data_IF_031142586795
#
_entry.id   IF_031142586795
#
_cell.length_a   1.000
_cell.length_b   1.000
_cell.length_c   1.000
_cell.angle_alpha   90.00
_cell.angle_beta   90.00
_cell.angle_gamma   90.00
#
_symmetry.space_group_name_H-M   'P 1'
#
loop_
_entity.id
_entity.type
_entity.pdbx_description
1 polymer ?
#
# COMPACT_ATOMS: atom_id res chain seq x y z
N UNK A 1 -12.82 32.06 -19.21
CA UNK A 1 -13.54 30.74 -19.84
C UNK A 1 -12.69 29.76 -20.01
N UNK A 2 -12.07 29.76 -20.76
CA UNK A 2 -10.91 28.64 -21.52
C UNK A 2 -9.83 28.44 -20.38
N UNK A 3 -9.20 29.34 -19.33
CA UNK A 3 -8.41 29.16 -18.96
C UNK A 3 -9.24 28.17 -17.42
N UNK A 4 -9.87 28.58 -17.05
CA UNK A 4 -10.99 27.89 -15.99
C UNK A 4 -11.40 26.31 -16.43
N UNK A 5 -11.66 26.23 -17.28
CA UNK A 5 -11.84 24.86 -18.60
C UNK A 5 -10.83 23.88 -18.43
N UNK A 6 -9.87 24.50 -18.62
CA UNK A 6 -8.16 23.96 -19.00
C UNK A 6 -7.81 23.58 -17.50
N UNK A 7 -8.20 24.03 -16.25
CA UNK A 7 -7.91 23.97 -14.97
C UNK A 7 -8.17 23.01 -14.50
N UNK A 8 -9.78 22.72 -14.48
CA UNK A 8 -10.47 22.35 -14.09
C UNK A 8 -10.19 20.72 -14.85
N UNK A 9 -9.71 20.61 -16.34
CA UNK A 9 -9.81 19.46 -17.01
C UNK A 9 -8.19 18.82 -16.33
N UNK A 10 -6.98 19.63 -15.91
CA UNK A 10 -5.73 19.34 -15.07
C UNK A 10 -6.07 18.75 -13.73
N UNK A 11 -6.84 19.53 -13.39
CA UNK A 11 -7.04 18.80 -12.00
C UNK A 11 -7.99 17.32 -11.89
N UNK A 12 -9.04 17.01 -12.59
CA UNK A 12 -8.91 15.56 -13.14
C UNK A 12 -8.18 14.61 -13.23
N UNK A 13 -7.21 14.95 -14.31
CA UNK A 13 -5.84 14.38 -14.57
C UNK A 13 -4.75 13.96 -13.44
N UNK A 14 -5.07 15.05 -12.90
CA UNK A 14 -4.13 14.59 -11.85
C UNK A 14 -4.68 14.01 -10.54
N UNK A 15 -5.47 14.30 -10.42
CA UNK A 15 -6.22 13.06 -9.47
C UNK A 15 -6.61 11.40 -9.49
N UNK A 16 -7.03 11.39 -10.88
CA UNK A 16 -6.59 10.46 -11.38
C UNK A 16 -5.45 9.86 -11.89
N UNK A 17 -4.75 10.27 -11.87
CA UNK A 17 -3.00 9.97 -11.68
C UNK A 17 -2.64 9.16 -10.53
N UNK A 18 -3.02 10.30 -9.61
CA UNK A 18 -2.50 10.02 -8.35
C UNK A 18 -3.69 8.62 -7.85
N UNK A 19 -4.86 7.84 -8.04
CA UNK A 19 -5.79 7.36 -7.74
C UNK A 19 -5.42 6.02 -8.49
N UNK A 20 -4.49 6.00 -9.64
CA UNK A 20 -3.90 5.02 -10.01
C UNK A 20 -2.66 4.92 -9.52
N UNK A 21 -2.02 5.31 -9.20
CA UNK A 21 -0.56 5.15 -8.19
C UNK A 21 -1.04 4.97 -6.94
N UNK A 22 -2.07 5.01 -6.26
CA UNK A 22 -2.42 4.79 -5.11
C UNK A 22 -3.38 3.31 -4.99
N UNK A 23 -3.54 3.25 -5.94
CA UNK A 23 -4.23 1.88 -6.46
C UNK A 23 -2.82 0.59 -6.48
N UNK A 24 -2.24 1.17 -7.64
CA UNK A 24 -0.50 0.61 -7.46
C UNK A 24 0.13 0.53 -6.08
N UNK A 25 0.23 1.13 -5.25
CA UNK A 25 0.58 1.14 -3.90
C UNK A 25 -0.18 0.02 -3.03
N UNK A 26 -1.88 -0.26 -3.07
CA UNK A 26 -2.55 -1.27 -2.79
C UNK A 26 -1.71 -2.76 -3.20
N UNK A 27 -2.29 -2.71 -4.47
CA UNK A 27 -1.87 -4.18 -5.36
C UNK A 27 -0.18 -4.60 -4.67
N UNK A 28 0.83 -3.93 -4.56
CA UNK A 28 2.32 -3.79 -3.94
C UNK A 28 1.81 -4.58 -3.02
N UNK A 29 1.25 -3.68 -1.95
CA UNK A 29 1.30 -4.33 -0.67
C UNK A 29 0.86 -5.64 -0.39
N UNK A 30 -0.42 -5.45 -1.28
CA UNK A 30 -1.21 -6.99 -1.16
C UNK A 30 -0.40 -8.17 -1.55
N UNK A 31 0.70 -7.98 -2.72
CA UNK A 31 1.46 -9.01 -3.29
C UNK A 31 2.82 -8.56 -1.88
N UNK A 32 3.22 -7.92 -1.19
CA UNK A 32 4.28 -8.25 -0.31
C UNK A 32 2.81 -9.14 0.92
N UNK A 33 2.36 -8.60 1.54
CA UNK A 33 1.03 -9.47 2.50
C UNK A 33 1.21 -10.95 2.25
N UNK A 34 0.42 -11.33 0.83
CA UNK A 34 0.43 -12.43 0.67
C UNK A 34 1.23 -13.37 0.28
N UNK A 35 2.92 -12.96 -0.07
CA UNK A 35 3.87 -13.54 -0.12
C UNK A 35 4.42 -13.88 1.46
N UNK A 36 4.33 -13.14 2.30
CA UNK A 36 5.06 -13.19 3.52
C UNK A 36 4.08 -14.56 4.16
N UNK A 37 2.45 -14.11 4.39
CA UNK A 37 1.54 -15.41 4.43
C UNK A 37 2.27 -16.36 4.13
N UNK A 38 1.71 -16.84 2.42
CA UNK A 38 2.50 -17.75 2.59
C UNK A 38 3.82 -18.70 2.72
N UNK A 39 4.66 -18.03 2.99
CA UNK A 39 6.31 -17.93 4.00
C UNK A 39 5.63 -18.24 4.99
N UNK A 40 5.29 -17.08 6.14
CA UNK A 40 4.71 -17.23 7.53
C UNK A 40 4.05 -18.15 7.92
N UNK A 41 2.74 -18.71 6.99
CA UNK A 41 1.54 -19.85 7.35
C UNK A 41 1.46 -21.05 7.41
N UNK A 42 2.08 -20.83 5.43
CA UNK A 42 2.19 -22.16 4.76
C UNK A 42 3.34 -22.93 4.75
N UNK A 43 4.60 -22.42 5.36
CA UNK A 43 5.66 -22.62 5.64
C UNK A 43 6.46 -22.91 4.10
N UNK A 44 6.01 -21.64 3.35
CA UNK A 44 6.16 -22.16 1.64
C UNK A 44 7.86 -21.36 1.78
N UNK A 45 8.67 -22.22 0.93
CA UNK A 45 10.22 -22.19 1.15
C UNK A 45 10.31 -20.83 -0.11
N UNK A 46 10.46 -19.60 -0.18
CA UNK A 46 10.69 -18.65 -1.02
C UNK A 46 11.88 -17.87 -1.20
N UNK A 47 12.42 -18.38 -2.54
CA UNK A 47 14.29 -18.33 -2.30
C UNK A 47 14.04 -16.37 -3.08
N UNK A 48 15.12 -15.62 -2.25
CA UNK A 48 14.71 -14.17 -3.00
C UNK A 48 13.82 -13.34 -2.17
N UNK A 49 12.62 -14.17 -1.48
CA UNK A 49 11.71 -13.39 -0.87
C UNK A 49 11.88 -11.98 0.02
N UNK A 50 12.94 -11.89 0.70
CA UNK A 50 13.07 -10.99 1.07
C UNK A 50 14.11 -9.91 0.56
N UNK A 51 14.47 -9.91 -0.21
CA UNK A 51 14.88 -9.33 -1.71
C UNK A 51 13.76 -8.43 -2.37
N UNK A 52 12.78 -9.05 -2.64
CA UNK A 52 11.60 -8.98 -3.15
C UNK A 52 10.77 -8.06 -2.38
N UNK A 53 10.30 -8.29 -1.16
CA UNK A 53 9.76 -7.50 -0.58
C UNK A 53 10.77 -6.03 -0.30
N UNK A 54 11.77 -6.29 -0.26
CA UNK A 54 12.36 -4.82 0.73
C UNK A 54 12.52 -3.91 -1.08
N UNK A 55 12.79 -4.52 -1.98
CA UNK A 55 12.18 -3.69 -3.29
C UNK A 55 11.29 -3.11 -3.49
N UNK A 56 9.97 -4.14 -3.42
CA UNK A 56 8.53 -3.31 -3.23
C UNK A 56 8.27 -2.38 -1.95
N UNK A 57 8.46 -2.82 -1.06
CA UNK A 57 8.68 -1.67 0.12
C UNK A 57 9.25 -0.20 -0.10
N UNK A 58 10.53 -0.36 -0.93
CA UNK A 58 11.24 1.03 -1.40
C UNK A 58 10.28 1.59 -2.39
N UNK A 59 9.73 0.89 -3.34
CA UNK A 59 8.89 1.02 -4.56
C UNK A 59 7.54 2.13 -3.67
N UNK A 60 7.11 1.47 -3.13
CA UNK A 60 5.87 2.32 -2.08
C UNK A 60 6.21 3.26 -1.40
N UNK A 61 7.30 2.91 -0.94
CA UNK A 61 7.92 4.38 -0.07
C UNK A 61 8.09 5.88 -1.35
N UNK A 62 9.43 5.22 -2.32
CA UNK A 62 8.99 6.36 -3.66
C UNK A 62 8.00 6.97 -3.83
N UNK A 63 6.96 5.83 -4.34
CA UNK A 63 5.70 6.61 -4.87
C UNK A 63 5.04 7.06 -3.71
N UNK A 64 5.00 6.90 -2.13
CA UNK A 64 4.34 7.92 -1.30
C UNK A 64 4.45 9.30 -1.47
N UNK A 65 6.08 9.84 -1.34
CA UNK A 65 6.71 10.55 -1.43
C UNK A 65 6.58 11.60 -2.64
N UNK A 66 6.39 10.72 -3.63
CA UNK A 66 6.16 11.59 -4.77
C UNK A 66 4.84 12.05 -4.90
N UNK A 67 3.97 10.97 -4.89
CA UNK A 67 2.12 11.69 -4.38
C UNK A 67 2.14 12.67 -3.43
N UNK A 68 2.44 12.78 -2.18
CA UNK A 68 2.82 14.23 -1.21
C UNK A 68 3.00 15.16 -1.92
N UNK A 69 4.02 14.96 -2.50
CA UNK A 69 5.25 16.65 -3.13
C UNK A 69 3.95 16.92 -4.72
N UNK A 70 3.26 16.24 -4.90
CA UNK A 70 2.62 16.65 -6.13
C UNK A 70 1.36 17.43 -5.88
N UNK A 71 0.67 16.16 -4.20
CA UNK A 71 -0.20 17.09 -3.82
C UNK A 71 -0.13 18.43 -3.16
N UNK A 72 1.48 18.75 -2.82
CA UNK A 72 1.79 20.18 -2.24
C UNK A 72 1.36 21.36 -3.52
N UNK A 73 2.05 20.75 -4.60
CA UNK A 73 2.64 21.35 -5.73
C UNK A 73 0.96 21.97 -6.17
N UNK A 74 0.01 20.81 -6.04
CA UNK A 74 -0.88 21.38 -6.79
C UNK A 74 -1.75 22.32 -5.78
N UNK A 75 -1.76 21.90 -4.32
CA UNK A 75 -2.60 23.22 -3.73
C UNK A 75 -1.52 24.37 -3.87
N UNK A 76 -0.15 24.41 -3.67
CA UNK A 76 0.54 26.04 -4.39
C UNK A 76 0.00 26.46 -5.37
N UNK A 77 -0.53 25.83 -6.18
CA UNK A 77 -0.79 26.65 -7.56
C UNK A 77 -2.50 26.96 -7.23
N UNK A 78 -3.24 26.13 -6.86
CA UNK A 78 -4.68 26.21 -6.53
C UNK A 78 -5.05 26.46 -5.07
N UNK A 79 -4.95 27.06 -4.11
CA UNK A 79 -5.17 26.50 -2.93
C UNK A 79 -6.59 26.44 -2.50
N UNK A 80 -7.36 27.11 -3.31
CA UNK A 80 -8.79 27.66 -2.94
C UNK A 80 -9.59 26.02 -3.24
N UNK A 81 -9.11 25.26 -4.25
CA UNK A 81 -9.65 23.82 -4.55
C UNK A 81 -8.99 22.88 -4.11
N UNK A 82 -9.97 22.09 -3.45
CA UNK A 82 -9.87 20.81 -2.74
C UNK A 82 -8.94 20.29 -1.87
N UNK A 83 -8.76 21.08 -1.08
CA UNK A 83 -7.38 20.99 0.65
C UNK A 83 -7.96 19.96 1.18
N UNK A 84 -9.64 19.52 1.07
CA UNK A 84 -9.83 18.38 2.35
C UNK A 84 -9.41 17.21 1.59
N UNK A 85 -10.30 17.05 0.21
CA UNK A 85 -9.89 15.86 -0.84
C UNK A 85 -8.87 15.47 -0.78
N UNK A 86 -7.47 16.48 -0.36
CA UNK A 86 -5.74 16.83 -0.88
C UNK A 86 -5.18 15.94 0.41
N UNK A 87 -5.66 16.21 1.67
CA UNK A 87 -5.15 15.67 3.05
C UNK A 87 -6.01 14.73 3.06
N UNK A 88 -6.95 14.15 2.34
CA UNK A 88 -7.63 12.68 3.00
C UNK A 88 -6.39 11.86 2.19
N UNK A 89 -6.49 12.49 1.04
CA UNK A 89 -5.67 11.43 0.13
C UNK A 89 -4.22 11.07 0.43
N UNK A 90 -3.37 12.41 0.90
CA UNK A 90 -2.00 12.12 2.17
C UNK A 90 -2.03 11.11 2.73
N UNK A 91 -3.33 10.67 4.06
CA UNK A 91 -3.45 10.14 4.56
C UNK A 91 -3.87 8.73 4.26
N UNK A 92 -4.58 8.29 3.13
CA UNK A 92 -4.93 7.34 3.16
C UNK A 92 -3.68 6.65 1.97
N UNK A 93 -2.47 7.44 1.45
CA UNK A 93 -1.76 7.02 0.81
C UNK A 93 -0.54 6.62 1.83
N UNK A 94 -0.52 7.61 3.15
CA UNK A 94 0.28 7.14 3.89
C UNK A 94 0.09 5.63 4.81
N UNK A 95 -1.31 5.73 4.41
CA UNK A 95 -1.73 3.86 5.06
C UNK A 95 -1.61 3.12 4.02
N UNK A 96 -1.66 2.97 3.21
CA UNK A 96 -0.99 2.13 2.32
C UNK A 96 0.17 1.74 2.23
N UNK A 97 1.33 3.27 2.74
CA UNK A 97 2.82 2.63 2.83
C UNK A 97 2.85 2.00 4.15
N UNK A 98 1.97 2.32 5.21
CA UNK A 98 2.22 1.81 6.33
C UNK A 98 1.67 -0.10 6.03
N UNK A 99 0.78 -0.72 5.01
CA UNK A 99 0.54 -1.88 5.13
C UNK A 99 1.51 -2.59 4.67
N UNK A 100 2.40 -2.25 3.61
CA UNK A 100 3.73 -2.38 3.26
C UNK A 100 5.20 -2.89 4.50
N UNK A 101 4.69 -1.98 5.16
CA UNK A 101 6.16 -1.56 6.24
C UNK A 101 5.51 -3.02 7.18
N UNK A 102 3.96 -2.75 7.48
CA UNK A 102 3.19 -4.39 8.19
C UNK A 102 3.93 -5.64 7.30
N UNK A 103 3.39 -5.50 6.42
CA UNK A 103 4.20 -6.96 5.92
C UNK A 103 5.89 -7.36 5.66
N UNK A 104 6.17 -6.41 5.54
CA UNK A 104 7.65 -6.57 6.16
C UNK A 104 8.40 -6.37 7.15
N UNK A 105 7.51 -6.18 7.84
CA UNK A 105 7.83 -5.95 9.63
C UNK A 105 7.27 -8.49 10.02
N UNK A 106 6.33 -8.59 9.41
CA UNK A 106 5.60 -9.59 9.70
C UNK A 106 6.71 -11.10 9.09
N UNK A 107 7.42 -10.26 8.12
CA UNK A 107 8.83 -11.11 7.40
C UNK A 107 9.91 -11.13 7.93
N UNK A 108 10.14 -10.39 9.16
CA UNK A 108 11.30 -9.70 10.12
C UNK A 108 10.89 -11.07 11.26
N UNK A 109 9.74 -10.98 11.78
CA UNK A 109 9.57 -11.79 12.63
C UNK A 109 9.55 -12.76 12.13
N UNK A 110 9.01 -13.32 11.37
CA UNK A 110 9.44 -15.14 10.53
C UNK A 110 10.77 -15.08 10.98
N UNK A 111 11.49 -14.40 10.28
CA UNK A 111 12.96 -14.74 10.12
C UNK A 111 13.60 -14.88 11.82
N UNK A 112 13.02 -14.32 12.94
CA UNK A 112 13.36 -14.31 14.32
C UNK A 112 12.76 -15.72 14.53
N UNK A 113 11.93 -16.32 14.40
CA UNK A 113 11.24 -17.68 15.23
C UNK A 113 12.34 -18.45 14.76
N UNK A 114 12.56 -19.43 16.55
CA UNK A 114 13.15 -20.70 16.28
C UNK A 114 12.94 -22.13 15.38
N UNK A 115 11.17 -22.01 15.01
CA UNK A 115 10.36 -23.21 15.21
C UNK A 115 9.55 -22.55 13.50
N UNK A 116 8.93 -23.23 13.15
CA UNK A 116 7.75 -22.77 12.04
C UNK A 116 6.65 -22.68 13.15
N UNK A 117 5.69 -21.43 12.58
CA UNK A 117 4.12 -21.06 13.53
C UNK A 117 3.48 -22.66 13.47
N UNK A 118 2.90 -22.82 15.00
CA UNK A 118 2.08 -23.63 15.03
C UNK A 118 0.90 -22.88 14.79
N UNK A 119 0.31 -23.73 13.51
CA UNK A 119 -1.28 -23.22 13.07
C UNK A 119 -2.36 -23.17 13.71
N UNK A 120 -2.04 -24.52 14.73
CA UNK A 120 -3.12 -24.82 15.45
C UNK A 120 -3.02 -23.75 16.51
N UNK A 121 -2.39 -23.30 17.12
CA UNK A 121 -2.20 -22.23 18.30
C UNK A 121 -2.69 -20.60 17.43
N UNK A 122 -2.70 -20.48 15.99
CA UNK A 122 -2.61 -19.30 15.38
C UNK A 122 -4.25 -19.04 15.19
N UNK A 123 -4.90 -20.39 14.38
CA UNK A 123 -5.67 -20.58 13.99
C UNK A 123 -7.12 -20.48 15.09
N UNK A 124 -6.79 -20.42 16.37
CA UNK A 124 -7.49 -20.35 16.93
C UNK A 124 -8.07 -18.86 17.32
N UNK A 125 -6.69 -18.04 17.41
CA UNK A 125 -6.46 -16.23 17.28
C UNK A 125 -7.13 -15.85 16.09
N UNK A 126 -6.73 -16.71 15.01
CA UNK A 126 -6.40 -15.57 14.15
C UNK A 126 -7.42 -16.05 12.34
N UNK A 127 -8.26 -17.09 13.00
CA UNK A 127 -9.12 -17.87 11.95
C UNK A 127 -9.12 -17.44 10.60
N UNK A 128 -8.41 -17.54 9.68
CA UNK A 128 -9.12 -17.07 8.13
C UNK A 128 -8.71 -15.85 8.16
N UNK A 129 -7.92 -14.81 8.54
CA UNK A 129 -7.61 -13.93 8.91
C UNK A 129 -7.16 -12.92 7.67
N UNK A 130 -5.98 -13.97 7.47
CA UNK A 130 -4.74 -13.69 6.04
C UNK A 130 -6.02 -13.35 5.13
N UNK A 131 -7.08 -14.56 4.89
CA UNK A 131 -7.84 -14.85 3.62
C UNK A 131 -8.58 -13.42 3.47
N UNK A 132 -8.76 -13.10 4.98
CA UNK A 132 -9.96 -12.05 5.18
C UNK A 132 -9.75 -10.52 4.75
N UNK A 133 -8.46 -10.11 5.02
CA UNK A 133 -7.69 -9.48 4.76
C UNK A 133 -7.07 -9.14 3.25
N UNK A 134 -6.83 -10.53 2.76
CA UNK A 134 -6.54 -10.78 1.37
C UNK A 134 -7.75 -10.35 0.46
N UNK A 135 -8.99 -10.46 0.68
CA UNK A 135 -10.62 -10.29 0.23
C UNK A 135 -10.59 -8.48 0.14
N UNK A 136 -9.91 -8.15 1.27
CA UNK A 136 -10.00 -6.77 1.45
C UNK A 136 -9.95 -5.73 0.21
N UNK A 137 -8.18 -6.62 0.22
CA UNK A 137 -7.59 -5.86 -1.19
C UNK A 137 -7.53 -6.39 -2.37
N UNK A 138 -8.80 -7.14 -2.82
CA UNK A 138 -9.29 -7.44 -3.89
C UNK A 138 -10.62 -6.56 -4.57
N UNK A 139 -11.18 -6.15 -3.11
CA UNK A 139 -12.75 -5.21 -3.19
C UNK A 139 -12.09 -3.81 -3.43
N UNK A 140 -10.67 -3.37 -3.47
CA UNK A 140 -10.03 -2.05 -3.92
C UNK A 140 -9.70 -2.34 -5.72
N UNK A 141 -10.34 -2.98 -6.10
CA UNK A 141 -9.96 -3.40 -7.41
C UNK A 141 -11.10 -2.15 -8.58
#
# INVERSE_FOLDING_TARGET
MFRNLLQFWKGKDFLRQVLEEFKNMLEDSHIMFKAVCESLIENKKQPGLEDKIYEIDKKINELQRDIRRRIIEHLSVQPSVDVSTCLVLMSVVKDAERLGDYAKNLLEVNKLLKKEIDKGVYSDFFSNTDEEISELFRQTK
#
